data_IF_022243669715
#
_entry.id   IF_022243669715
#
_cell.length_a   1.000
_cell.length_b   1.000
_cell.length_c   1.000
_cell.angle_alpha   90.00
_cell.angle_beta   90.00
_cell.angle_gamma   90.00
#
_symmetry.space_group_name_H-M   'P 1'
#
loop_
_entity.id
_entity.type
_entity.pdbx_description
1 polymer ?
#
# COMPACT_ATOMS: atom_id res chain seq x y z
N UNK A 1 -9.11 17.18 12.54
CA UNK A 1 -8.60 17.74 11.20
C UNK A 1 -9.03 16.59 10.22
N UNK A 2 -9.81 16.68 9.60
CA UNK A 2 -10.14 15.88 8.58
C UNK A 2 -8.91 15.72 7.38
N UNK A 3 -8.24 16.35 7.37
CA UNK A 3 -6.67 16.31 6.65
C UNK A 3 -6.32 14.81 6.39
N UNK A 4 -5.97 14.50 7.78
CA UNK A 4 -5.18 13.07 8.25
C UNK A 4 -5.86 12.18 8.07
N UNK A 5 -7.46 12.54 8.03
CA UNK A 5 -8.14 11.00 7.57
C UNK A 5 -7.82 10.65 5.98
N UNK A 6 -8.47 11.92 5.09
CA UNK A 6 -7.86 11.85 3.47
C UNK A 6 -6.24 11.41 3.42
N UNK A 7 -5.43 12.18 3.76
CA UNK A 7 -3.85 11.59 3.71
C UNK A 7 -3.95 10.39 3.81
N UNK A 8 -4.22 9.43 4.86
CA UNK A 8 -4.11 8.37 5.36
C UNK A 8 -4.80 7.46 4.05
N UNK A 9 -6.02 7.68 3.86
CA UNK A 9 -6.91 6.84 2.71
C UNK A 9 -6.15 7.29 1.26
N UNK A 10 -5.62 8.69 1.26
CA UNK A 10 -4.97 8.56 -0.16
C UNK A 10 -3.61 7.54 -0.03
N UNK A 11 -2.94 7.39 1.23
CA UNK A 11 -1.34 6.57 1.18
C UNK A 11 -2.17 5.44 0.90
N UNK A 12 -3.23 4.92 1.52
CA UNK A 12 -3.90 3.54 1.63
C UNK A 12 -3.92 3.30 -0.08
N UNK A 13 -4.46 3.94 -0.77
CA UNK A 13 -4.91 3.83 -2.25
C UNK A 13 -4.03 3.89 -3.25
N UNK A 14 -2.82 4.83 -2.67
CA UNK A 14 -1.15 4.24 -3.30
C UNK A 14 -0.76 3.25 -3.14
N UNK A 15 -0.90 2.32 -2.15
CA UNK A 15 -0.54 1.28 -1.79
C UNK A 15 -1.05 -0.16 -2.87
N UNK A 16 -2.77 -0.13 -2.51
CA UNK A 16 -3.63 -0.65 -3.19
C UNK A 16 -3.38 -0.54 -4.74
N UNK A 17 -2.96 0.63 -5.15
CA UNK A 17 -2.81 0.83 -6.73
C UNK A 17 -1.51 -0.01 -6.85
N UNK A 18 -0.37 0.33 -5.91
CA UNK A 18 0.84 -0.60 -6.12
C UNK A 18 0.71 -2.28 -6.41
N UNK A 19 0.04 -2.48 -5.18
CA UNK A 19 -0.32 -4.19 -5.45
C UNK A 19 -1.23 -4.96 -6.53
N UNK A 20 -2.16 -4.02 -7.54
CA UNK A 20 -3.19 -4.25 -8.63
C UNK A 20 -1.94 -4.08 -9.76
N UNK A 21 -0.95 -3.47 -9.59
CA UNK A 21 -0.38 -3.02 -10.53
C UNK A 21 0.78 -4.44 -10.76
N UNK A 22 1.22 -5.08 -9.59
CA UNK A 22 1.71 -6.21 -9.42
C UNK A 22 0.93 -7.35 -9.63
N UNK A 23 -0.33 -7.33 -8.97
CA UNK A 23 -1.58 -8.46 -9.92
C UNK A 23 -1.20 -8.42 -11.06
N UNK A 24 -1.37 -7.57 -12.16
CA UNK A 24 -1.38 -6.86 -13.28
C UNK A 24 -0.44 -7.42 -14.10
N UNK A 25 0.87 -7.33 -13.84
CA UNK A 25 1.86 -7.78 -14.15
C UNK A 25 2.60 -9.20 -13.85
N UNK A 26 1.74 -10.37 -12.85
CA UNK A 26 2.03 -11.06 -12.87
C UNK A 26 0.75 -11.96 -13.62
N UNK A 27 -0.61 -11.46 -13.26
CA UNK A 27 -1.46 -12.32 -14.32
C UNK A 27 -1.38 -12.03 -15.85
N UNK A 28 0.22 -11.29 -17.11
CA UNK A 28 -0.04 -11.50 -17.93
C UNK A 28 1.33 -11.77 -18.29
N UNK A 29 2.19 -12.28 -17.19
CA UNK A 29 3.71 -13.62 -17.71
C UNK A 29 3.54 -14.67 -16.60
N UNK A 30 3.60 -15.59 -17.21
CA UNK A 30 3.60 -16.64 -16.32
C UNK A 30 4.72 -17.39 -15.59
N UNK A 31 6.30 -16.45 -16.19
CA UNK A 31 7.11 -16.37 -15.84
C UNK A 31 7.47 -15.40 -14.53
N UNK A 32 7.68 -15.90 -12.80
CA UNK A 32 8.10 -14.77 -12.20
C UNK A 32 9.03 -14.31 -12.41
N UNK A 33 10.46 -13.91 -13.33
CA UNK A 33 10.82 -13.24 -13.63
C UNK A 33 10.61 -11.73 -14.50
N UNK A 34 9.76 -12.66 -15.30
CA UNK A 34 8.98 -11.75 -16.46
C UNK A 34 7.95 -10.82 -15.80
N UNK A 35 7.39 -11.17 -14.73
CA UNK A 35 6.31 -10.66 -14.19
C UNK A 35 7.29 -9.28 -13.05
N UNK A 36 8.06 -9.58 -12.69
CA UNK A 36 9.06 -8.93 -12.11
C UNK A 36 9.61 -7.73 -12.51
N UNK A 37 10.22 -8.41 -13.65
CA UNK A 37 10.84 -7.48 -15.09
C UNK A 37 9.51 -6.04 -15.80
N UNK A 38 8.35 -6.86 -15.99
CA UNK A 38 7.60 -6.41 -16.32
C UNK A 38 6.98 -5.39 -15.56
N UNK A 39 6.62 -5.80 -14.03
CA UNK A 39 6.54 -4.40 -13.29
C UNK A 39 7.43 -3.61 -12.96
N UNK A 40 8.50 -3.94 -13.00
CA UNK A 40 9.45 -2.84 -12.45
C UNK A 40 9.83 -1.73 -13.24
N UNK A 41 9.50 -2.22 -14.73
CA UNK A 41 9.33 -1.26 -16.17
C UNK A 41 8.46 -0.42 -15.73
N UNK A 42 7.36 -0.42 -15.26
CA UNK A 42 6.58 0.75 -14.94
C UNK A 42 6.46 1.85 -14.20
N UNK A 43 8.31 1.52 -13.54
CA UNK A 43 8.57 2.70 -12.49
C UNK A 43 10.14 2.99 -13.24
N UNK A 44 10.76 4.69 -13.00
CA UNK A 44 11.95 5.21 -13.53
C UNK A 44 12.67 4.25 -12.89
N UNK A 45 13.80 4.03 -13.54
CA UNK A 45 15.17 3.90 -12.66
C UNK A 45 15.44 3.77 -11.27
N UNK A 46 15.05 5.08 -10.66
CA UNK A 46 15.76 5.17 -9.13
C UNK A 46 14.94 4.06 -8.61
N UNK A 47 13.45 3.46 -8.70
CA UNK A 47 12.32 3.19 -8.19
C UNK A 47 12.10 1.66 -8.76
N UNK A 48 12.96 1.25 -10.05
CA UNK A 48 13.09 -0.50 -10.73
C UNK A 48 13.56 -1.12 -9.77
N UNK A 49 13.27 -1.09 -8.20
CA UNK A 49 13.81 -2.37 -7.51
C UNK A 49 13.00 -2.49 -6.80
N UNK A 50 12.72 -3.51 -6.23
CA UNK A 50 11.43 -4.32 -5.70
C UNK A 50 11.79 -4.25 -4.37
N UNK A 51 12.82 -4.73 -3.90
CA UNK A 51 12.80 -4.23 -2.35
C UNK A 51 13.05 -2.65 -2.21
N UNK A 52 13.29 -2.09 -2.68
CA UNK A 52 12.68 -0.49 -2.69
C UNK A 52 11.03 -0.28 -2.81
N UNK A 53 10.64 -0.70 -3.43
CA UNK A 53 9.18 -0.71 -3.79
C UNK A 53 8.27 -1.38 -2.64
N UNK A 54 8.66 -2.40 -1.95
CA UNK A 54 8.57 -2.99 -0.95
C UNK A 54 8.48 -2.64 0.29
N UNK A 55 9.59 -1.79 0.78
CA UNK A 55 10.40 -1.06 1.64
C UNK A 55 9.24 0.17 1.77
N UNK A 56 9.09 1.00 0.48
CA UNK A 56 8.12 2.28 0.61
C UNK A 56 6.76 1.55 0.85
N UNK A 57 6.61 0.84 0.20
CA UNK A 57 4.58 0.23 0.71
C UNK A 57 4.44 0.14 2.21
N UNK A 58 6.04 -0.78 2.86
CA UNK A 58 5.25 -0.83 4.30
C UNK A 58 5.43 0.49 4.99
N UNK A 59 6.18 1.88 4.60
CA UNK A 59 6.51 2.61 4.84
C UNK A 59 5.56 3.84 5.14
N UNK A 60 4.62 3.75 3.78
CA UNK A 60 3.49 4.07 3.39
C UNK A 60 2.16 3.40 4.04
N UNK A 61 1.78 2.36 4.23
CA UNK A 61 1.12 1.76 5.03
C UNK A 61 1.42 1.82 6.45
N UNK A 62 2.47 1.76 6.86
CA UNK A 62 2.53 2.35 8.57
C UNK A 62 2.00 4.20 8.76
N UNK A 63 2.60 5.14 7.72
CA UNK A 63 2.42 6.04 7.97
C UNK A 63 0.49 6.72 7.90
N UNK A 64 -0.30 5.49 7.04
CA UNK A 64 -1.20 5.15 6.35
C UNK A 64 -1.82 5.18 7.77
N UNK A 65 -1.75 3.69 8.68
CA UNK A 65 -2.05 3.30 10.01
C UNK A 65 -1.94 4.43 11.21
N UNK A 66 -0.89 5.11 10.97
CA UNK A 66 -0.32 6.41 11.99
C UNK A 66 -1.86 7.46 12.00
N UNK A 67 -1.76 7.86 10.92
CA UNK A 67 -2.61 8.81 10.11
C UNK A 67 -4.58 8.44 10.51
N UNK A 68 -4.45 7.30 10.40
CA UNK A 68 -5.92 7.11 10.16
C UNK A 68 -6.08 6.89 12.11
N UNK A 69 -5.09 6.30 12.58
CA UNK A 69 -5.96 6.25 14.15
C UNK A 69 -5.19 7.69 14.48
N UNK A 70 -4.90 8.56 14.24
CA UNK A 70 -4.62 9.96 14.99
C UNK A 70 -5.77 10.31 14.32
N UNK A 71 -6.44 10.04 13.48
CA UNK A 71 -7.49 10.66 12.63
C UNK A 71 -9.24 10.45 13.56
N UNK A 72 -9.29 9.35 14.51
CA UNK A 72 -9.80 8.76 14.93
C UNK A 72 -10.48 9.63 15.91
N UNK A 73 -9.67 9.98 16.71
CA UNK A 73 -9.62 10.61 17.63
C UNK A 73 -10.63 12.39 17.81
N UNK A 74 -10.61 12.34 16.48
CA UNK A 74 -11.01 14.02 16.39
C UNK A 74 -12.44 14.31 14.86
N UNK A 75 -13.00 12.60 15.02
CA UNK A 75 -14.24 12.66 13.82
C UNK A 75 -15.15 11.85 14.38
N UNK A 76 -16.37 11.79 13.24
CA UNK A 76 -17.37 11.17 14.47
C UNK A 76 -17.19 9.51 14.33
N UNK A 77 -18.34 8.71 14.84
CA UNK A 77 -18.47 7.46 14.54
C UNK A 77 -18.27 6.35 13.19
N UNK A 78 -18.86 7.10 12.46
CA UNK A 78 -18.56 6.80 10.89
C UNK A 78 -17.50 6.80 10.40
N UNK A 79 -16.12 7.89 10.53
CA UNK A 79 -15.13 8.34 9.82
C UNK A 79 -14.31 7.02 10.80
N UNK A 80 -14.51 6.87 12.28
CA UNK A 80 -13.83 5.94 13.24
C UNK A 80 -14.36 4.31 12.16
N UNK A 81 -15.10 3.60 12.04
CA UNK A 81 -15.30 2.80 11.33
C UNK A 81 -14.36 2.27 10.13
N UNK A 82 -14.60 3.10 9.17
CA UNK A 82 -13.85 3.37 7.85
C UNK A 82 -12.48 3.20 8.38
N UNK A 83 -12.05 4.11 9.53
CA UNK A 83 -10.63 4.12 9.73
C UNK A 83 -9.90 2.97 10.12
N UNK A 84 -10.64 2.21 10.77
CA UNK A 84 -10.41 0.96 11.77
C UNK A 84 -10.56 -0.46 10.15
N UNK A 85 -11.36 0.13 9.12
CA UNK A 85 -11.00 -1.15 8.53
C UNK A 85 -10.20 -1.06 7.29
N UNK A 86 -10.06 0.31 7.31
CA UNK A 86 -8.57 0.95 6.68
C UNK A 86 -7.33 0.30 7.36
N UNK A 87 -6.89 0.46 8.40
CA UNK A 87 -6.47 0.09 9.06
C UNK A 87 -5.81 -1.52 9.49
N UNK A 88 -6.88 -2.03 9.14
CA UNK A 88 -7.20 -4.16 8.72
C UNK A 88 -6.31 -4.76 7.35
N UNK A 89 -7.16 -3.57 6.19
CA UNK A 89 -6.45 -3.62 5.06
C UNK A 89 -4.93 -3.64 5.34
N UNK A 90 -4.29 -2.06 5.72
CA UNK A 90 -2.47 -1.88 6.05
C UNK A 90 -2.21 -2.87 7.04
N UNK A 91 -2.64 -3.54 7.44
CA UNK A 91 -2.15 -4.35 8.67
C UNK A 91 -1.99 -5.90 7.35
N UNK A 92 -2.76 -6.03 6.82
CA UNK A 92 -3.09 -7.37 5.73
C UNK A 92 -2.11 -7.19 4.59
N UNK A 93 -1.88 -5.93 4.34
CA UNK A 93 -0.87 -5.37 3.07
C UNK A 93 0.46 -5.40 3.53
N UNK A 94 0.79 -5.30 5.32
CA UNK A 94 2.27 -4.99 5.41
C UNK A 94 2.28 -6.53 5.82
N UNK A 95 1.58 -7.66 6.00
CA UNK A 95 1.99 -8.76 6.21
C UNK A 95 1.98 -9.66 4.58
N UNK A 96 1.22 -9.38 3.90
CA UNK A 96 1.49 -9.62 2.63
C UNK A 96 3.12 -9.31 1.80
N UNK A 97 3.16 -8.05 2.15
CA UNK A 97 4.78 -7.07 1.97
C UNK A 97 5.65 -8.10 2.52
N UNK A 98 5.86 -8.42 3.99
CA UNK A 98 6.86 -9.47 4.25
C UNK A 98 6.63 -10.80 4.15
N UNK A 99 5.94 -11.42 3.53
CA UNK A 99 5.87 -13.06 3.02
C UNK A 99 5.77 -12.85 2.00
N UNK A 100 5.56 -12.06 0.91
CA UNK A 100 5.77 -12.04 -0.82
C UNK A 100 7.27 -11.69 -1.04
N UNK A 101 8.28 -11.36 0.09
CA UNK A 101 9.02 -10.52 -0.06
C UNK A 101 9.96 -10.49 -1.31
N UNK A 102 9.02 -9.92 -2.45
CA UNK A 102 9.79 -9.41 -4.12
C UNK A 102 11.10 -9.56 -3.88
#
# INVERSE_FOLDING_TARGET
MKAFFYSGLLLCAIVVANVLLWMSASAKEAAFDQAKALYLSYFPGFLSNANVLTFMSIVLCCLSIYLLIRSQYQLSSIYRGISVLFTIVNGVLISWYLFTLM
#
